data_IF_622659181135
#
_entry.id   IF_622659181135
#
_cell.length_a   1.000
_cell.length_b   1.000
_cell.length_c   1.000
_cell.angle_alpha   90.00
_cell.angle_beta   90.00
_cell.angle_gamma   90.00
#
_symmetry.space_group_name_H-M   'P 1'
#
loop_
_entity.id
_entity.type
_entity.pdbx_description
1 polymer ?
#
# COMPACT_ATOMS: atom_id res chain seq x y z
N UNK A 1 -4.92 -1.31 -7.23
CA UNK A 1 -4.33 -2.34 -5.88
C UNK A 1 -5.14 -1.56 -4.81
N UNK A 2 -4.48 -0.41 -3.98
CA UNK A 2 -4.97 -0.39 -2.71
C UNK A 2 -6.66 0.16 -2.71
N UNK A 3 -6.15 1.29 -3.50
CA UNK A 3 -7.99 1.96 -3.78
C UNK A 3 -8.99 1.03 -4.17
N UNK A 4 -8.48 -0.05 -4.33
CA UNK A 4 -10.04 -1.37 -4.91
C UNK A 4 -9.56 -2.23 -3.88
N UNK A 5 -9.10 -2.35 -2.78
CA UNK A 5 -8.84 -3.21 -1.81
C UNK A 5 -8.26 -4.53 -1.72
N UNK A 6 -6.89 -4.59 -2.98
CA UNK A 6 -6.24 -5.53 -3.03
C UNK A 6 -4.77 -4.83 -2.52
N UNK A 7 -4.46 -6.43 -1.90
CA UNK A 7 -2.79 -6.62 -1.31
C UNK A 7 -2.00 -6.62 -2.24
N UNK A 8 -0.63 -6.69 -1.67
CA UNK A 8 0.01 -6.54 -2.94
C UNK A 8 1.42 -7.65 -2.14
N UNK A 9 2.19 -8.46 -3.23
CA UNK A 9 3.78 -8.91 -3.03
C UNK A 9 4.98 -7.89 -3.39
N UNK A 10 5.43 -6.93 -2.90
CA UNK A 10 6.81 -6.11 -3.67
C UNK A 10 7.77 -6.61 -3.53
N UNK A 11 8.59 -5.85 -4.47
CA UNK A 11 10.03 -5.92 -4.48
C UNK A 11 10.46 -5.34 -3.56
N UNK A 12 11.32 -5.36 -2.41
CA UNK A 12 12.05 -4.59 -1.26
C UNK A 12 13.06 -3.58 -2.07
N UNK A 13 12.71 -2.80 -2.49
CA UNK A 13 13.31 -1.50 -2.87
C UNK A 13 13.06 -0.20 -1.81
N UNK A 14 14.46 0.67 -2.05
CA UNK A 14 14.13 1.76 -0.60
C UNK A 14 12.77 2.57 -0.26
N UNK A 15 12.64 3.10 -1.08
CA UNK A 15 11.17 3.80 -1.11
C UNK A 15 9.84 2.90 -0.71
N UNK A 16 9.67 1.63 -1.27
CA UNK A 16 8.29 1.06 -1.50
C UNK A 16 7.81 0.82 -0.32
N UNK A 17 8.55 1.00 1.15
CA UNK A 17 7.91 0.86 2.50
C UNK A 17 7.08 2.71 3.15
N UNK A 18 7.01 3.49 2.03
CA UNK A 18 6.12 4.55 1.96
C UNK A 18 4.71 4.20 1.30
N UNK A 19 4.60 3.23 0.71
CA UNK A 19 3.42 2.79 0.03
C UNK A 19 2.58 1.46 0.78
N UNK A 20 3.73 0.56 0.75
CA UNK A 20 3.88 -0.78 1.18
C UNK A 20 3.61 -1.08 2.46
N UNK A 21 3.16 -1.57 3.79
CA UNK A 21 3.17 -1.56 5.36
C UNK A 21 3.15 -2.98 5.12
N UNK A 22 4.05 -3.43 5.43
CA UNK A 22 4.50 -4.94 6.18
C UNK A 22 3.43 -5.62 6.65
N UNK A 23 2.96 -6.62 6.11
CA UNK A 23 1.73 -7.12 7.15
C UNK A 23 0.12 -6.37 7.25
N UNK A 24 0.17 -5.36 6.91
CA UNK A 24 -1.16 -4.61 7.01
C UNK A 24 -1.77 -4.65 5.44
N UNK A 25 -1.19 -3.77 4.23
CA UNK A 25 -1.61 -3.88 3.22
C UNK A 25 -0.57 -5.03 2.18
N UNK A 26 0.75 -5.15 2.56
CA UNK A 26 1.01 -5.93 1.37
C UNK A 26 2.30 -6.65 2.31
N UNK A 27 3.39 -7.31 1.63
CA UNK A 27 4.64 -8.27 1.95
C UNK A 27 5.64 -7.68 1.04
N UNK A 28 6.86 -7.73 1.38
CA UNK A 28 8.33 -7.59 0.56
C UNK A 28 8.98 -8.57 0.29
N UNK A 29 9.22 -8.44 -0.96
CA UNK A 29 10.50 -9.80 -0.93
C UNK A 29 11.68 -9.43 -1.80
N UNK A 30 13.03 -9.95 -1.90
CA UNK A 30 13.86 -9.57 -2.79
C UNK A 30 14.47 -11.12 -3.49
N UNK A 31 13.79 -11.58 -3.55
CA UNK A 31 14.20 -12.98 -4.29
C UNK A 31 12.78 -13.77 -4.74
N UNK A 32 13.03 -14.28 -5.62
CA UNK A 32 11.74 -15.38 -6.19
C UNK A 32 11.27 -16.48 -4.98
N UNK A 33 12.69 -16.58 -4.39
CA UNK A 33 12.39 -17.60 -3.40
C UNK A 33 11.21 -17.51 -1.95
N UNK A 34 11.69 -15.96 -1.61
CA UNK A 34 10.51 -15.76 -0.88
C UNK A 34 9.32 -15.03 -1.27
N UNK A 35 9.42 -14.69 -2.76
CA UNK A 35 7.92 -14.43 -3.14
C UNK A 35 7.32 -16.10 -3.04
N UNK A 36 7.99 -16.75 -3.49
CA UNK A 36 7.31 -18.05 -3.38
C UNK A 36 6.38 -18.29 -2.40
N UNK A 37 7.79 -18.60 -1.12
CA UNK A 37 7.02 -18.62 0.51
C UNK A 37 5.88 -17.88 0.60
N UNK A 38 5.65 -16.39 0.36
CA UNK A 38 4.95 -15.71 0.48
C UNK A 38 3.64 -16.28 0.13
N UNK A 39 3.52 -16.72 -1.64
CA UNK A 39 2.62 -16.87 -2.04
C UNK A 39 1.99 -18.23 -1.25
N UNK A 40 2.72 -19.30 -1.01
CA UNK A 40 2.21 -20.57 -0.50
C UNK A 40 1.48 -20.41 0.63
N UNK A 41 2.16 -19.17 1.60
CA UNK A 41 1.72 -18.35 3.04
C UNK A 41 0.06 -17.52 2.94
N UNK A 42 0.41 -17.58 1.97
CA UNK A 42 -1.25 -16.64 1.51
C UNK A 42 -2.06 -17.21 1.20
N UNK A 43 -1.99 -18.22 0.38
CA UNK A 43 -3.00 -19.61 -0.49
C UNK A 43 -3.56 -20.96 0.28
N UNK A 44 -2.61 -20.82 1.98
CA UNK A 44 -2.92 -21.77 2.21
C UNK A 44 -4.34 -22.19 3.22
N UNK A 45 -4.84 -23.34 2.30
CA UNK A 45 -5.96 -23.17 3.27
C UNK A 45 -7.30 -22.52 2.13
N UNK A 46 -6.78 -21.76 0.58
CA UNK A 46 -7.77 -21.76 -0.28
C UNK A 46 -8.78 -22.49 -0.87
N UNK A 47 -10.14 -22.24 -1.25
CA UNK A 47 -10.48 -20.63 -0.78
C UNK A 47 -10.78 -20.55 0.49
N UNK A 48 -11.65 -21.56 1.07
CA UNK A 48 -12.27 -20.62 2.65
C UNK A 48 -10.84 -19.90 3.82
N UNK A 49 -9.94 -21.22 3.63
CA UNK A 49 -9.04 -21.10 4.92
C UNK A 49 -7.72 -19.96 5.06
N UNK A 50 -8.04 -18.93 3.90
CA UNK A 50 -6.85 -17.85 3.98
C UNK A 50 -6.73 -17.02 4.35
N UNK A 51 -6.55 -17.44 6.24
CA UNK A 51 -6.70 -16.36 6.98
C UNK A 51 -5.57 -14.82 6.97
N UNK A 52 -4.16 -15.18 6.32
CA UNK A 52 -3.10 -14.21 6.12
C UNK A 52 -3.67 -13.47 4.81
N UNK A 53 -4.21 -13.84 3.98
CA UNK A 53 -4.72 -13.13 2.60
C UNK A 53 -6.07 -12.17 3.10
N UNK A 54 -6.62 -13.01 3.64
CA UNK A 54 -7.96 -12.07 4.17
C UNK A 54 -7.87 -10.83 5.34
N UNK A 55 -6.65 -11.21 5.91
CA UNK A 55 -6.51 -9.79 6.43
C UNK A 55 -6.03 -8.90 6.09
N UNK A 56 -5.05 -9.42 5.18
CA UNK A 56 -4.50 -8.51 4.32
C UNK A 56 -5.43 -7.42 3.07
N UNK A 57 -6.12 -8.01 2.92
CA UNK A 57 -7.51 -7.42 1.94
C UNK A 57 -8.36 -6.93 2.89
N UNK A 58 -8.62 -6.49 4.23
CA UNK A 58 -9.18 -6.08 4.70
C UNK A 58 -8.38 -4.70 5.29
N UNK A 59 -7.35 -4.53 5.69
CA UNK A 59 -6.61 -3.83 5.90
C UNK A 59 -6.07 -2.97 4.34
N UNK A 60 -6.11 -3.61 3.37
CA UNK A 60 -5.57 -2.64 2.39
C UNK A 60 -7.00 -2.30 1.79
N UNK A 61 -8.21 -2.46 1.87
CA UNK A 61 -9.18 -1.90 1.68
C UNK A 61 -9.35 -0.22 2.50
N UNK A 62 -9.07 -0.86 4.09
CA UNK A 62 -9.62 0.49 4.65
C UNK A 62 -8.28 0.98 4.62
N UNK A 63 -6.37 1.29 3.88
CA UNK A 63 -5.92 2.35 3.59
C UNK A 63 -6.20 2.63 2.15
N UNK A 64 -6.62 1.78 1.53
CA UNK A 64 -7.32 2.35 0.12
C UNK A 64 -8.20 3.53 0.19
N UNK A 65 -9.28 3.66 1.38
CA UNK A 65 -10.08 4.79 1.27
C UNK A 65 -9.56 6.55 0.83
N UNK A 66 -8.64 6.79 0.94
CA UNK A 66 -7.65 7.54 1.00
C UNK A 66 -7.35 7.74 -0.55
N UNK A 67 -8.07 8.99 -1.28
CA UNK A 67 -8.34 9.31 -2.81
C UNK A 67 -6.97 10.21 -3.25
N UNK A 68 -6.52 10.62 -4.46
CA UNK A 68 -5.93 11.44 -4.77
C UNK A 68 -5.89 12.90 -4.48
N UNK A 69 -7.63 13.06 -4.38
CA UNK A 69 -8.24 14.30 -4.84
C UNK A 69 -8.13 14.87 -3.01
N UNK A 70 -8.27 14.06 -2.26
CA UNK A 70 -8.28 13.90 -0.70
C UNK A 70 -6.89 14.32 -0.18
N UNK A 71 -5.86 13.51 -0.73
CA UNK A 71 -4.37 13.62 -0.58
C UNK A 71 -3.56 15.00 -1.03
N UNK A 72 -4.36 15.23 -2.40
CA UNK A 72 -3.91 16.71 -2.89
C UNK A 72 -4.35 17.93 -2.06
N UNK A 73 -5.58 18.11 -1.60
CA UNK A 73 -5.74 19.13 -1.03
C UNK A 73 -5.45 19.07 0.36
N UNK A 74 -5.07 17.91 1.09
CA UNK A 74 -5.09 18.16 2.70
C UNK A 74 -2.92 18.54 2.35
N UNK A 75 -2.31 18.34 1.53
CA UNK A 75 -0.27 17.59 1.76
C UNK A 75 0.01 18.28 0.66
N UNK A 76 -0.33 18.48 -0.90
CA UNK A 76 0.12 19.18 -1.82
C UNK A 76 -0.15 20.53 -2.13
N UNK A 77 -1.19 20.77 -2.05
CA UNK A 77 -2.18 22.40 -2.65
C UNK A 77 -1.63 23.14 -1.17
N UNK A 78 -1.37 22.90 -0.13
CA UNK A 78 -0.76 24.36 0.92
C UNK A 78 0.46 24.50 1.11
N UNK A 79 1.47 23.92 0.11
CA UNK A 79 2.78 24.15 0.08
C UNK A 79 2.41 25.03 -1.19
N UNK A 80 2.69 24.17 -2.20
CA UNK A 80 2.36 24.99 -3.40
C UNK A 80 1.65 26.65 -3.26
N UNK A 81 0.55 26.72 -2.49
CA UNK A 81 0.20 27.73 -2.34
C UNK A 81 1.01 28.57 -1.48
N UNK A 82 1.58 28.43 -0.69
CA UNK A 82 2.51 29.11 0.13
C UNK A 82 3.57 29.83 -0.46
N UNK A 83 4.22 28.89 -1.18
CA UNK A 83 5.14 29.14 -2.10
C UNK A 83 4.94 30.33 -3.32
N UNK A 84 4.06 30.56 -3.48
CA UNK A 84 2.86 31.19 -4.65
C UNK A 84 2.85 32.39 -3.78
N UNK A 85 2.12 32.44 -2.52
CA UNK A 85 2.19 33.67 -2.12
C UNK A 85 3.60 34.22 -1.56
N UNK A 86 4.31 33.68 -1.67
CA UNK A 86 6.30 34.61 -1.24
C UNK A 86 6.19 34.64 -1.84
N UNK A 87 6.32 34.31 -3.49
CA UNK A 87 7.02 34.69 -4.46
C UNK A 87 6.13 35.72 -5.55
N UNK A 88 4.96 36.43 -4.98
CA UNK A 88 4.07 37.15 -5.33
C UNK A 88 4.26 38.27 -4.59
N UNK A 89 5.14 38.73 -3.54
CA UNK A 89 5.76 39.45 -2.38
C UNK A 89 6.92 40.15 -3.24
#
# INVERSE_FOLDING_TARGET
MFGCGLPVCAVAYSCIKELVKVDTNGLLFSSSSELADELVMLFKGFPDGCGALNSLKTNALEMGSSRWSTEWEEHAKPVLTEVISQNLR
#
